data_IF_880257529154
#
_entry.id   IF_880257529154
#
_cell.length_a   1.000
_cell.length_b   1.000
_cell.length_c   1.000
_cell.angle_alpha   90.00
_cell.angle_beta   90.00
_cell.angle_gamma   90.00
#
_symmetry.space_group_name_H-M   'P 1'
#
loop_
_entity.id
_entity.type
_entity.pdbx_description
1 polymer ?
#
# COMPACT_ATOMS: atom_id res chain seq x y z
N UNK A 1 37.02 6.84 -8.02
CA UNK A 1 35.73 6.23 -9.55
C UNK A 1 35.12 5.27 -8.89
N UNK A 2 33.82 5.82 -8.84
CA UNK A 2 32.42 5.17 -8.39
C UNK A 2 31.79 4.40 -9.86
N UNK A 3 31.29 3.52 -9.47
CA UNK A 3 31.51 2.47 -10.57
C UNK A 3 29.57 2.82 -10.89
N UNK A 4 29.93 3.00 -12.77
CA UNK A 4 28.40 3.05 -12.90
C UNK A 4 28.13 1.99 -13.17
N UNK A 5 27.35 1.41 -12.18
CA UNK A 5 26.14 0.55 -12.77
C UNK A 5 24.89 0.96 -12.91
N UNK A 6 24.68 0.68 -14.04
CA UNK A 6 23.36 0.83 -14.04
C UNK A 6 21.67 0.64 -13.50
N UNK A 7 21.76 0.04 -12.40
CA UNK A 7 20.71 -0.54 -11.77
C UNK A 7 19.61 0.17 -11.76
N UNK A 8 18.54 -0.51 -12.21
CA UNK A 8 17.43 0.10 -12.74
C UNK A 8 16.37 -0.86 -11.81
N UNK A 9 17.00 -0.34 -10.39
CA UNK A 9 16.14 -1.07 -9.22
C UNK A 9 15.14 0.11 -8.71
N UNK A 10 14.05 -0.30 -8.29
CA UNK A 10 12.44 -0.16 -7.19
C UNK A 10 13.30 0.26 -6.74
N UNK A 11 13.20 2.01 -5.77
CA UNK A 11 13.13 1.67 -4.95
C UNK A 11 11.66 2.78 -4.31
N UNK A 12 10.60 1.92 -2.90
CA UNK A 12 10.15 2.68 -2.42
C UNK A 12 10.34 2.28 -0.63
N UNK A 13 9.36 2.99 -0.14
CA UNK A 13 9.41 2.50 1.40
C UNK A 13 7.82 2.94 1.60
N UNK A 14 7.11 1.64 2.86
CA UNK A 14 5.69 1.98 3.42
C UNK A 14 5.96 1.58 4.62
N UNK A 15 5.68 2.69 5.36
CA UNK A 15 5.36 2.75 7.02
C UNK A 15 4.36 2.32 7.06
N UNK A 16 4.66 1.61 8.53
CA UNK A 16 3.14 1.50 9.05
C UNK A 16 3.33 0.93 10.35
N UNK A 17 2.35 0.89 11.63
CA UNK A 17 2.16 0.71 12.72
C UNK A 17 1.60 -1.03 12.19
N UNK A 18 1.76 -1.99 13.37
CA UNK A 18 0.81 -2.91 13.29
C UNK A 18 -0.32 -3.03 14.72
N UNK A 19 -1.24 -3.00 14.48
CA UNK A 19 -2.29 -2.91 15.25
C UNK A 19 -3.18 -4.80 16.01
N UNK A 20 -2.55 -4.49 17.47
CA UNK A 20 -3.14 -5.47 18.24
C UNK A 20 -4.09 -5.37 19.01
N UNK A 21 -5.08 -6.29 19.28
CA UNK A 21 -6.41 -6.03 20.05
C UNK A 21 -5.77 -6.87 21.58
N UNK A 22 -6.25 -6.49 22.60
CA UNK A 22 -6.32 -7.54 24.13
C UNK A 22 -7.22 -7.96 24.12
N UNK A 23 -7.89 -9.35 23.73
CA UNK A 23 -8.96 -10.19 24.34
C UNK A 23 -9.01 -10.08 26.02
N UNK A 24 -9.39 -9.06 26.64
CA UNK A 24 -9.61 -9.30 27.89
C UNK A 24 -9.80 -10.04 28.73
N UNK A 25 -10.49 -10.81 28.06
CA UNK A 25 -11.36 -12.76 28.44
C UNK A 25 -9.84 -13.49 28.74
N UNK A 26 -9.14 -13.54 27.80
CA UNK A 26 -8.34 -14.72 27.33
C UNK A 26 -6.54 -14.66 27.29
N UNK A 27 -6.17 -13.93 27.66
CA UNK A 27 -4.80 -13.32 27.37
C UNK A 27 -4.41 -13.32 25.77
N UNK A 28 -5.34 -13.84 24.89
CA UNK A 28 -4.73 -13.92 23.55
C UNK A 28 -4.50 -12.21 22.98
N UNK A 29 -3.52 -12.29 22.35
CA UNK A 29 -3.31 -11.37 21.64
C UNK A 29 -3.90 -11.49 19.72
N UNK A 30 -4.65 -10.93 19.79
CA UNK A 30 -5.65 -10.64 18.08
C UNK A 30 -4.67 -10.04 17.25
N UNK A 31 -4.13 -10.04 16.26
CA UNK A 31 -4.01 -8.87 15.21
C UNK A 31 -5.55 -8.27 14.68
N UNK A 32 -5.36 -7.51 14.88
CA UNK A 32 -6.25 -6.20 14.21
C UNK A 32 -6.29 -5.82 12.88
N UNK A 33 -4.80 -4.83 12.87
CA UNK A 33 -5.02 -4.16 11.33
C UNK A 33 -3.74 -3.26 11.38
N UNK A 34 -3.54 -2.57 10.37
CA UNK A 34 -2.11 -1.95 9.80
C UNK A 34 -2.27 -0.75 10.43
N UNK A 35 -1.78 0.17 10.52
CA UNK A 35 -1.76 1.54 10.00
C UNK A 35 -0.52 2.42 9.57
N UNK A 36 -1.15 3.20 8.11
CA UNK A 36 -0.32 3.36 7.36
C UNK A 36 -0.05 5.02 7.78
N UNK A 37 1.31 5.11 7.65
CA UNK A 37 1.82 6.69 8.12
C UNK A 37 2.13 7.04 6.82
N UNK A 38 3.09 6.65 6.02
CA UNK A 38 3.91 7.16 5.18
C UNK A 38 4.07 5.97 3.55
N UNK A 39 4.05 6.27 2.71
CA UNK A 39 4.29 5.78 1.29
C UNK A 39 4.70 6.99 0.46
N UNK A 40 6.11 6.14 0.13
CA UNK A 40 7.08 7.03 -0.88
C UNK A 40 7.64 6.13 -1.73
N UNK A 41 7.54 6.45 -3.04
CA UNK A 41 8.70 6.37 -4.06
C UNK A 41 9.46 7.13 -4.74
N UNK A 42 11.03 7.16 -5.09
CA UNK A 42 11.61 7.64 -5.37
C UNK A 42 11.48 8.27 -6.69
N UNK A 43 10.81 7.33 -7.75
CA UNK A 43 10.45 8.04 -8.90
C UNK A 43 8.55 8.24 -9.27
N UNK A 44 8.22 8.87 -9.42
CA UNK A 44 6.67 9.22 -9.57
C UNK A 44 6.31 8.72 -11.19
N UNK A 45 5.08 8.29 -11.09
CA UNK A 45 3.86 7.49 -12.70
C UNK A 45 4.87 6.24 -13.15
N UNK A 46 5.65 5.36 -12.43
CA UNK A 46 6.30 4.58 -13.24
C UNK A 46 4.97 3.23 -12.33
N UNK A 47 4.18 3.32 -11.64
CA UNK A 47 3.62 2.17 -11.48
C UNK A 47 4.04 1.69 -9.91
N UNK A 48 5.43 1.96 -9.41
CA UNK A 48 5.91 2.32 -8.02
C UNK A 48 5.45 1.68 -6.76
N UNK A 49 4.56 2.72 -6.93
CA UNK A 49 3.55 2.85 -6.00
C UNK A 49 2.40 1.55 -5.75
N UNK A 50 1.94 1.64 -6.99
CA UNK A 50 1.22 0.29 -7.26
C UNK A 50 1.60 -1.04 -6.66
N UNK A 51 3.09 -1.26 -7.28
CA UNK A 51 3.22 -2.57 -6.90
C UNK A 51 3.88 -2.27 -5.44
N UNK A 52 4.64 -1.48 -4.82
CA UNK A 52 4.73 -1.75 -3.67
C UNK A 52 3.71 -2.27 -2.25
N UNK A 53 2.65 -1.24 -2.82
CA UNK A 53 1.48 -1.32 -2.23
C UNK A 53 0.09 -2.78 -2.52
N UNK A 54 0.87 -3.67 -3.67
CA UNK A 54 0.46 -4.74 -4.28
C UNK A 54 0.99 -5.69 -3.39
N UNK A 55 2.61 -6.00 -3.68
CA UNK A 55 3.06 -6.91 -2.70
C UNK A 55 3.20 -6.70 -1.05
N UNK A 56 2.92 -5.78 -0.65
CA UNK A 56 2.17 -5.73 1.13
C UNK A 56 1.36 -6.12 1.12
N UNK A 57 -0.03 -6.28 0.18
CA UNK A 57 -1.18 -6.15 0.81
C UNK A 57 -0.96 -7.76 0.44
N UNK A 58 -0.43 -8.59 -0.33
CA UNK A 58 -0.66 -9.79 -0.71
C UNK A 58 0.24 -10.51 0.55
N UNK A 59 1.42 -9.87 0.63
CA UNK A 59 2.17 -10.41 1.65
C UNK A 59 1.22 -10.88 2.99
N UNK A 60 0.36 -9.78 2.96
CA UNK A 60 -0.17 -9.52 4.88
C UNK A 60 -1.41 -10.68 4.33
N UNK A 61 -2.34 -10.84 3.36
CA UNK A 61 -2.93 -11.65 2.92
C UNK A 61 -3.06 -12.96 2.92
N UNK A 62 -1.66 -13.42 2.46
CA UNK A 62 -1.30 -14.84 2.79
C UNK A 62 -1.05 -15.22 4.21
N UNK A 63 -0.28 -14.49 5.02
CA UNK A 63 0.16 -14.65 6.49
C UNK A 63 -0.92 -14.87 7.38
N UNK A 64 -1.95 -13.61 7.31
CA UNK A 64 -3.13 -13.22 8.06
C UNK A 64 -4.46 -13.22 7.57
N UNK A 65 -4.84 -13.30 6.61
CA UNK A 65 -6.15 -13.75 5.90
C UNK A 65 -6.93 -12.25 5.35
N UNK A 66 -7.66 -12.47 4.47
CA UNK A 66 -8.49 -10.98 3.90
C UNK A 66 -9.17 -10.41 4.82
N UNK A 67 -9.43 -10.81 5.92
CA UNK A 67 -10.47 -9.97 7.09
C UNK A 67 -9.37 -8.73 8.03
N UNK A 68 -8.53 -8.55 7.24
CA UNK A 68 -7.53 -7.55 8.30
C UNK A 68 -7.62 -6.05 7.83
N UNK A 69 -7.60 -5.36 8.52
CA UNK A 69 -8.49 -3.90 8.28
C UNK A 69 -7.00 -3.13 8.11
N UNK A 70 -6.93 -1.80 7.26
CA UNK A 70 -5.97 -0.90 7.09
C UNK A 70 -6.81 0.19 7.64
N UNK A 71 -6.16 0.96 8.40
CA UNK A 71 -6.53 2.86 8.77
C UNK A 71 -5.57 3.39 8.42
N UNK A 72 -5.08 4.74 7.98
CA UNK A 72 -4.35 5.87 8.10
C UNK A 72 -4.67 7.40 7.90
N UNK A 73 -3.91 8.24 8.04
CA UNK A 73 -3.56 9.80 7.63
C UNK A 73 -2.57 9.63 6.59
N UNK A 74 -3.80 10.59 5.86
CA UNK A 74 -2.79 11.19 4.55
C UNK A 74 -1.78 12.14 4.50
N UNK A 75 -0.70 12.47 4.37
CA UNK A 75 0.06 13.32 5.20
C UNK A 75 -0.61 14.66 4.57
N UNK A 76 -0.81 15.83 5.90
CA UNK A 76 -1.07 17.09 5.28
C UNK A 76 -0.14 17.78 3.93
N UNK A 77 1.06 17.19 4.10
CA UNK A 77 1.80 18.06 3.17
C UNK A 77 1.73 17.58 1.67
N UNK A 78 1.64 16.47 1.45
CA UNK A 78 0.90 16.17 0.24
C UNK A 78 -0.11 16.48 0.25
N UNK A 79 -1.33 17.17 0.87
CA UNK A 79 -2.80 17.41 0.67
C UNK A 79 -2.52 18.76 0.24
N UNK A 80 -1.63 19.25 -0.09
CA UNK A 80 -1.27 21.06 -0.29
C UNK A 80 -1.26 20.73 -1.94
N UNK A 81 -0.45 19.48 -2.48
CA UNK A 81 -0.22 19.27 -3.75
C UNK A 81 -1.76 18.53 -4.57
N UNK A 82 -2.09 19.09 -5.09
CA UNK A 82 -3.24 18.44 -5.57
C UNK A 82 -3.37 17.68 -6.50
N UNK A 83 -1.97 17.84 -7.27
CA UNK A 83 -2.01 16.42 -8.53
C UNK A 83 -1.23 15.49 -7.57
N UNK A 84 -0.50 15.41 -6.20
CA UNK A 84 0.11 14.70 -5.78
C UNK A 84 -1.31 13.90 -4.90
N UNK A 85 -1.38 14.69 -4.10
CA UNK A 85 -2.95 14.38 -3.30
C UNK A 85 -3.64 12.76 -4.53
N UNK A 86 -4.39 13.62 -5.50
CA UNK A 86 -5.43 12.51 -7.25
C UNK A 86 -4.18 11.51 -7.02
N UNK A 87 -3.08 11.65 -7.26
CA UNK A 87 -1.97 10.35 -7.21
C UNK A 87 -2.08 9.46 -6.03
N UNK A 88 -1.67 9.90 -5.44
CA UNK A 88 -1.81 9.03 -4.09
C UNK A 88 -3.29 8.49 -3.66
N UNK A 89 -4.08 9.15 -4.05
CA UNK A 89 -5.45 8.78 -4.14
C UNK A 89 -6.02 7.56 -4.71
N UNK A 90 -5.72 7.72 -6.00
CA UNK A 90 -5.63 6.71 -6.72
C UNK A 90 -5.12 5.63 -6.76
N UNK A 91 -4.09 5.66 -6.32
CA UNK A 91 -2.81 4.03 -5.69
C UNK A 91 -4.04 3.52 -4.66
N UNK A 92 -4.59 4.10 -3.71
CA UNK A 92 -5.45 3.47 -2.75
C UNK A 92 -6.79 2.87 -3.01
N UNK A 93 -7.73 3.75 -3.95
CA UNK A 93 -8.33 3.25 -4.49
C UNK A 93 -8.62 2.13 -5.45
N UNK A 94 -7.49 1.80 -6.24
CA UNK A 94 -7.33 0.33 -6.82
C UNK A 94 -7.42 -0.75 -6.33
N UNK A 95 -6.76 -0.64 -4.38
CA UNK A 95 -7.18 -1.91 -3.70
C UNK A 95 -8.19 -2.07 -2.95
N UNK A 96 -9.24 -1.00 -3.44
CA UNK A 96 -10.47 -1.12 -2.72
C UNK A 96 -10.93 -0.54 -1.60
N UNK A 97 -9.56 0.83 -1.37
CA UNK A 97 -9.47 2.23 0.28
C UNK A 97 -10.74 2.79 -0.15
N UNK A 98 -10.84 3.13 0.98
CA UNK A 98 -12.19 4.64 0.96
C UNK A 98 -11.31 5.58 1.28
N UNK A 99 -11.58 6.52 1.20
CA UNK A 99 -11.00 7.81 1.40
C UNK A 99 -12.09 8.76 1.59
N UNK A 100 -11.76 9.28 3.37
CA UNK A 100 -12.63 10.45 3.82
C UNK A 100 -12.05 11.82 4.34
N UNK A 101 -11.87 12.84 3.30
CA UNK A 101 -11.02 13.83 3.69
C UNK A 101 -9.68 13.59 3.71
N UNK A 102 -8.68 13.05 4.72
CA UNK A 102 -7.60 13.05 5.12
C UNK A 102 -7.48 11.49 5.42
N UNK A 103 -8.35 11.02 5.63
CA UNK A 103 -8.58 9.37 6.04
C UNK A 103 -8.77 8.34 5.08
N UNK A 104 -7.46 7.37 5.02
CA UNK A 104 -7.66 5.79 4.45
C UNK A 104 -8.36 4.74 5.16
N UNK A 105 -8.89 3.87 4.63
CA UNK A 105 -9.13 3.02 5.30
C UNK A 105 -9.41 1.78 3.98
N UNK A 106 -9.09 1.01 4.81
CA UNK A 106 -9.82 -0.71 4.00
C UNK A 106 -10.14 -1.97 5.31
N UNK A 107 -11.76 -2.16 4.77
CA UNK A 107 -12.13 -3.00 5.71
C UNK A 107 -11.92 -4.53 5.32
N UNK A 108 -11.07 -4.85 4.36
CA UNK A 108 -10.53 -6.39 3.71
C UNK A 108 -9.89 -6.13 2.50
N UNK A 109 -8.68 -6.92 2.54
CA UNK A 109 -8.19 -7.29 1.43
C UNK A 109 -8.66 -7.80 0.33
N UNK A 110 -9.22 -7.11 -0.97
CA UNK A 110 -9.46 -7.78 -2.19
C UNK A 110 -8.14 -8.02 -2.71
N UNK A 111 -8.38 -9.75 -3.00
CA UNK A 111 -7.29 -10.42 -3.82
C UNK A 111 -7.48 -10.59 -5.21
N UNK A 112 -8.79 -10.27 -5.48
CA UNK A 112 -9.39 -9.79 -6.67
C UNK A 112 -8.58 -8.51 -7.77
N UNK A 113 -8.36 -7.67 -6.29
CA UNK A 113 -7.99 -6.23 -7.24
C UNK A 113 -6.76 -6.30 -7.25
N UNK A 114 -5.76 -7.23 -6.18
CA UNK A 114 -4.30 -7.51 -6.08
C UNK A 114 -3.98 -7.96 -7.37
N UNK A 115 -5.05 -9.20 -7.76
CA UNK A 115 -4.17 -9.91 -9.16
C UNK A 115 -4.17 -9.20 -10.62
N UNK A 116 -5.87 -7.66 -10.70
CA UNK A 116 -5.64 -7.01 -11.05
C UNK A 116 -4.91 -6.61 -11.85
N UNK A 117 -4.20 -5.77 -10.56
CA UNK A 117 -2.82 -4.54 -10.90
C UNK A 117 -1.87 -5.79 -11.00
N UNK A 118 -1.61 -6.67 -10.74
CA UNK A 118 -0.60 -7.62 -11.05
C UNK A 118 -0.54 -7.94 -12.40
N UNK A 119 -1.62 -8.31 -12.70
CA UNK A 119 -1.69 -8.59 -14.11
C UNK A 119 -1.81 -7.55 -15.29
N UNK A 120 -1.96 -6.51 -14.69
CA UNK A 120 -1.74 -5.02 -15.65
C UNK A 120 -0.56 -5.12 -16.03
N UNK A 121 0.04 -4.96 -15.00
CA UNK A 121 1.78 -4.68 -14.86
C UNK A 121 2.40 -5.64 -15.61
N UNK A 122 2.11 -7.45 -15.54
CA UNK A 122 2.80 -8.32 -16.33
C UNK A 122 2.79 -8.17 -18.02
N UNK A 123 1.44 -7.48 -18.55
CA UNK A 123 0.87 -6.81 -19.53
C UNK A 123 1.88 -6.05 -20.17
N UNK A 124 1.83 -4.87 -19.32
CA UNK A 124 3.26 -3.83 -19.96
C UNK A 124 4.00 -4.59 -20.38
N UNK A 125 5.05 -5.56 -18.98
CA UNK A 125 6.14 -5.68 -19.55
C UNK A 125 6.46 -6.31 -20.63
N UNK A 126 5.41 -6.93 -21.05
CA UNK A 126 5.55 -7.85 -22.64
C UNK A 126 5.20 -7.04 -23.40
N UNK A 127 5.07 -5.69 -23.40
CA UNK A 127 5.01 -4.73 -24.59
C UNK A 127 5.85 -4.05 -25.27
N UNK A 128 6.94 -3.95 -23.91
CA UNK A 128 8.02 -3.24 -23.87
C UNK A 128 9.52 -3.91 -24.95
#
# INVERSE_FOLDING_TARGET
MLDNHPVDYFQGQLWMDVLYTNIQKSKETQLKGFWIYEFRTRIKNKGYGSLLLSEALWYISQHFGTSIEFEGWLSFVDERDPENHARRDHIYQKFGFEIDGEYTYLRGISLEKILEEKAKRNRRNRSS
#
